data_IF_611613741473
#
_entry.id   IF_611613741473
#
_cell.length_a   1.000
_cell.length_b   1.000
_cell.length_c   1.000
_cell.angle_alpha   90.00
_cell.angle_beta   90.00
_cell.angle_gamma   90.00
#
_symmetry.space_group_name_H-M   'P 1'
#
loop_
_entity.id
_entity.type
_entity.pdbx_description
1 polymer ?
#
# COMPACT_ATOMS: atom_id res chain seq x y z
N UNK A 1 16.60 13.53 -10.87
CA UNK A 1 16.14 12.75 -12.05
C UNK A 1 15.19 11.73 -11.20
N UNK A 2 14.01 11.49 -11.53
CA UNK A 2 12.49 10.31 -10.57
C UNK A 2 13.33 9.06 -11.13
N UNK A 3 12.98 8.34 -10.60
CA UNK A 3 13.49 7.05 -11.06
C UNK A 3 12.43 6.31 -12.22
N UNK A 4 12.40 5.26 -12.91
CA UNK A 4 11.31 5.02 -13.52
C UNK A 4 10.05 4.37 -13.23
N UNK A 5 10.47 3.73 -11.52
CA UNK A 5 9.23 3.68 -10.70
C UNK A 5 8.15 4.99 -11.10
N UNK A 6 8.76 6.34 -10.64
CA UNK A 6 7.96 7.46 -10.56
C UNK A 6 7.25 7.22 -11.95
N UNK A 7 7.50 7.56 -13.13
CA UNK A 7 6.85 7.36 -14.48
C UNK A 7 6.05 6.47 -14.75
N UNK A 8 6.13 5.28 -14.13
CA UNK A 8 4.94 4.52 -14.35
C UNK A 8 3.53 4.98 -13.10
N UNK A 9 3.93 5.21 -12.15
CA UNK A 9 3.14 5.71 -10.71
C UNK A 9 2.16 7.04 -10.88
N UNK A 10 2.07 7.62 -11.97
CA UNK A 10 2.21 9.38 -12.09
C UNK A 10 0.45 9.09 -12.25
N UNK A 11 -0.20 7.67 -13.08
CA UNK A 11 -1.64 7.55 -13.27
C UNK A 11 -2.63 6.82 -12.13
N UNK A 12 -1.37 6.08 -11.13
CA UNK A 12 -2.42 5.06 -10.20
C UNK A 12 -2.22 5.07 -8.77
N UNK A 13 -3.02 4.82 -7.78
CA UNK A 13 -3.14 4.82 -6.73
C UNK A 13 -1.60 3.48 -6.02
N UNK A 14 -0.98 4.44 -5.32
CA UNK A 14 0.32 3.28 -4.87
C UNK A 14 0.25 3.32 -2.88
N UNK A 15 0.90 2.80 -2.23
CA UNK A 15 1.44 1.89 -1.32
C UNK A 15 3.27 2.09 -1.40
N UNK A 16 3.66 2.73 -0.75
CA UNK A 16 5.50 2.33 -0.22
C UNK A 16 5.11 2.12 1.11
N UNK A 17 5.07 0.43 1.32
CA UNK A 17 5.81 -0.38 1.98
C UNK A 17 6.73 0.05 2.78
N UNK A 18 7.59 0.73 4.42
CA UNK A 18 8.61 0.27 4.39
C UNK A 18 9.24 -1.05 5.37
N UNK A 19 9.04 -1.97 4.56
CA UNK A 19 9.38 -3.32 5.45
C UNK A 19 10.40 -3.48 5.90
N UNK A 20 11.31 -2.91 6.10
CA UNK A 20 12.72 -3.28 6.41
C UNK A 20 11.85 -2.03 8.07
N UNK A 21 11.15 -1.79 7.89
CA UNK A 21 10.20 -1.10 9.99
C UNK A 21 9.28 -2.08 10.78
N UNK A 22 9.56 -2.85 9.71
CA UNK A 22 8.08 -4.05 10.22
C UNK A 22 8.40 -5.07 10.98
N UNK A 23 7.99 -5.89 11.89
CA UNK A 23 8.59 -7.36 12.70
C UNK A 23 8.17 -8.32 11.64
N UNK A 24 9.40 -9.03 11.26
CA UNK A 24 9.71 -9.89 10.82
C UNK A 24 8.47 -11.25 10.76
N UNK A 25 7.75 -11.73 9.63
CA UNK A 25 6.58 -12.49 9.85
C UNK A 25 5.74 -11.64 9.49
N UNK A 26 5.28 -10.73 9.51
CA UNK A 26 3.91 -9.88 9.09
C UNK A 26 4.30 -9.63 7.25
N UNK A 27 2.80 -9.45 6.87
CA UNK A 27 2.49 -9.30 5.43
C UNK A 27 1.37 -8.10 5.05
N UNK A 28 0.89 -8.14 4.35
CA UNK A 28 0.48 -7.53 3.61
C UNK A 28 -0.54 -8.17 2.53
N UNK A 29 -2.06 -7.30 2.17
CA UNK A 29 -2.73 -7.93 0.85
C UNK A 29 -3.06 -6.02 0.56
N UNK A 30 -3.05 -6.01 -0.54
CA UNK A 30 -3.44 -4.90 -1.88
C UNK A 30 -4.76 -5.55 -2.14
N UNK A 31 -5.64 -4.11 -2.08
CA UNK A 31 -7.16 -4.32 -2.81
C UNK A 31 -7.20 -3.45 -3.74
N UNK A 32 -8.10 -3.56 -4.48
CA UNK A 32 -9.17 -3.08 -5.62
C UNK A 32 -10.65 -3.19 -5.04
N UNK A 33 -11.23 -2.14 -5.28
CA UNK A 33 -13.12 -2.49 -5.15
C UNK A 33 -13.33 -1.31 -6.22
N UNK A 34 -14.36 -1.28 -6.89
CA UNK A 34 -15.22 -0.72 -7.63
C UNK A 34 -16.59 0.24 -6.71
N UNK A 35 -16.59 1.67 -6.63
CA UNK A 35 -16.90 1.92 -6.02
C UNK A 35 -18.73 1.67 -6.02
N UNK A 36 -19.17 0.94 -7.09
CA UNK A 36 -20.59 0.46 -7.52
C UNK A 36 -20.83 -1.72 -6.84
N UNK A 37 -19.07 -1.96 -6.78
CA UNK A 37 -19.35 -3.14 -6.84
C UNK A 37 -18.12 -3.83 -5.36
N UNK A 38 -18.26 -3.97 -4.44
CA UNK A 38 -17.26 -4.07 -3.11
C UNK A 38 -16.89 -5.39 -3.90
N UNK A 39 -16.40 -6.07 -4.71
CA UNK A 39 -15.91 -7.09 -4.92
C UNK A 39 -14.62 -6.80 -4.75
N UNK A 40 -14.09 -6.71 -3.53
CA UNK A 40 -12.56 -6.71 -3.17
C UNK A 40 -11.89 -7.81 -3.68
N UNK A 41 -10.97 -7.80 -5.14
CA UNK A 41 -10.07 -8.31 -5.75
C UNK A 41 -8.54 -7.92 -5.09
N UNK A 42 -8.22 -9.49 -4.41
CA UNK A 42 -6.73 -8.89 -3.76
C UNK A 42 -6.18 -8.93 -5.03
N UNK A 43 -4.95 -8.36 -5.69
CA UNK A 43 -3.76 -8.51 -6.91
C UNK A 43 -2.63 -8.81 -6.35
N UNK A 44 -1.77 -8.11 -4.82
CA UNK A 44 -0.74 -8.34 -4.59
C UNK A 44 -0.38 -9.27 -2.65
N UNK A 45 0.00 -9.93 -2.75
CA UNK A 45 -0.13 -10.54 -0.96
C UNK A 45 1.32 -10.80 -0.79
N UNK A 46 2.12 -10.06 -0.06
CA UNK A 46 3.31 -10.81 0.64
C UNK A 46 3.34 -10.20 1.52
N UNK A 47 4.79 -11.60 2.41
CA UNK A 47 5.02 -11.58 3.60
C UNK A 47 6.23 -11.19 3.61
N UNK A 48 6.49 -9.82 4.21
CA UNK A 48 7.86 -9.04 5.03
C UNK A 48 8.75 -9.92 5.11
N UNK A 49 9.91 -9.78 4.29
CA UNK A 49 11.66 -10.55 4.38
C UNK A 49 12.70 -9.16 4.73
N UNK A 50 12.92 -9.30 5.86
CA UNK A 50 13.87 -8.36 6.23
C UNK A 50 15.14 -7.96 5.12
N UNK A 51 15.41 -8.93 4.64
CA UNK A 51 16.44 -8.72 2.92
C UNK A 51 15.79 -7.60 2.03
N UNK A 52 15.01 -7.23 1.93
CA UNK A 52 14.45 -5.92 0.85
C UNK A 52 13.46 -4.86 1.97
N UNK A 53 14.23 -3.70 2.18
CA UNK A 53 13.74 -3.00 3.27
C UNK A 53 12.51 -2.15 2.69
N UNK A 54 12.10 -1.78 1.62
CA UNK A 54 11.17 -0.77 1.22
C UNK A 54 10.77 -1.14 -0.51
N UNK A 55 9.51 -1.05 -0.71
CA UNK A 55 9.04 -1.33 -1.90
C UNK A 55 7.41 -0.84 -1.92
N UNK A 56 7.61 0.38 -3.14
CA UNK A 56 6.03 0.60 -3.41
C UNK A 56 5.32 -0.22 -4.45
N UNK A 57 3.93 -0.46 -4.28
CA UNK A 57 3.28 -1.34 -4.74
C UNK A 57 1.54 -0.31 -5.40
N UNK A 58 1.49 -0.89 -6.09
CA UNK A 58 0.06 -0.35 -6.68
C UNK A 58 -0.75 -1.57 -7.98
N UNK A 59 -1.88 -1.22 -7.67
CA UNK A 59 -2.85 -2.26 -8.21
C UNK A 59 -2.28 -2.43 -9.80
N UNK A 60 -2.14 -1.58 -10.09
CA UNK A 60 -2.41 -1.01 -11.42
C UNK A 60 -3.76 -1.01 -11.55
N UNK A 61 -4.39 -0.37 -10.43
CA UNK A 61 -6.07 0.34 -10.69
C UNK A 61 -5.68 1.14 -11.88
N UNK A 62 -6.86 1.57 -12.24
CA UNK A 62 -7.41 2.94 -13.37
C UNK A 62 -7.89 3.85 -12.23
N UNK A 63 -7.68 5.34 -12.49
CA UNK A 63 -7.55 5.93 -11.65
C UNK A 63 -8.68 6.22 -11.12
N UNK A 64 -9.97 5.70 -10.81
CA UNK A 64 -11.62 5.44 -10.89
C UNK A 64 -11.66 4.24 -10.01
N UNK A 65 -10.63 4.00 -9.23
CA UNK A 65 -11.24 2.67 -8.27
C UNK A 65 -10.95 2.85 -7.19
N UNK A 66 -11.20 2.59 -5.85
CA UNK A 66 -10.22 2.49 -4.67
C UNK A 66 -9.42 1.54 -4.64
N UNK A 67 -8.25 2.02 -3.34
CA UNK A 67 -7.78 1.02 -3.23
C UNK A 67 -7.32 1.10 -1.83
N UNK A 68 -7.01 -0.52 -1.27
CA UNK A 68 -7.16 -0.80 0.16
C UNK A 68 -5.90 -1.61 0.31
N UNK A 69 -5.12 -1.26 1.50
CA UNK A 69 -4.23 -1.82 2.01
C UNK A 69 -4.18 -2.42 3.66
N UNK A 70 -4.45 -4.07 3.27
CA UNK A 70 -4.34 -4.83 4.98
C UNK A 70 -3.15 -5.07 5.23
N UNK A 71 -2.71 -5.05 6.44
CA UNK A 71 -1.45 -5.76 6.83
C UNK A 71 -1.67 -6.44 8.86
N UNK A 72 -1.03 -7.59 8.00
CA UNK A 72 -1.07 -8.95 8.69
C UNK A 72 -0.13 -9.48 9.88
N UNK A 73 -0.09 -9.98 10.50
CA UNK A 73 0.80 -10.04 11.65
C UNK A 73 1.19 -11.76 11.48
N UNK A 74 1.91 -12.93 11.67
CA UNK A 74 2.46 -13.94 11.32
C UNK A 74 1.11 -15.09 11.52
N UNK A 75 0.51 -14.77 12.11
CA UNK A 75 -0.52 -15.68 12.49
C UNK A 75 -1.61 -15.04 11.23
N UNK A 76 -1.47 -14.24 10.61
CA UNK A 76 -2.51 -13.88 9.58
C UNK A 76 -4.13 -13.01 9.95
N UNK A 77 -3.47 -12.39 11.52
CA UNK A 77 -4.56 -11.75 12.04
C UNK A 77 -4.21 -10.29 11.24
N UNK A 78 -5.25 -9.72 10.80
CA UNK A 78 -5.21 -8.25 10.34
C UNK A 78 -5.05 -6.99 11.46
N UNK A 79 -4.13 -6.63 11.13
CA UNK A 79 -3.61 -5.72 12.46
C UNK A 79 -3.92 -3.94 12.14
N UNK A 80 -3.81 -3.86 10.65
CA UNK A 80 -3.84 -2.46 10.17
C UNK A 80 -5.27 -2.45 9.07
N UNK A 81 -6.13 -1.76 8.44
CA UNK A 81 -6.27 -1.47 7.19
C UNK A 81 -6.31 -0.06 6.93
N UNK A 82 -5.97 0.08 5.70
CA UNK A 82 -5.76 1.53 5.00
C UNK A 82 -6.05 1.80 3.86
N UNK A 83 -7.34 3.08 3.91
CA UNK A 83 -8.11 3.13 2.65
C UNK A 83 -7.55 4.13 1.65
N UNK A 84 -7.03 4.22 0.59
CA UNK A 84 -6.58 4.91 -0.44
C UNK A 84 -8.10 5.59 -1.21
N UNK A 85 -8.25 6.66 -0.94
CA UNK A 85 -9.42 7.38 -1.33
C UNK A 85 -9.61 8.04 -2.80
N UNK A 86 -8.37 8.16 -2.93
CA UNK A 86 -8.68 8.96 -4.28
C UNK A 86 -7.70 8.65 -4.92
N UNK A 87 -7.63 8.55 -6.28
CA UNK A 87 -7.26 8.62 -7.71
C UNK A 87 -6.13 8.83 -7.20
N UNK A 88 -4.63 8.65 -7.90
CA UNK A 88 -3.70 8.94 -8.08
C UNK A 88 -2.79 9.24 -6.37
N UNK A 89 -3.44 9.13 -5.51
CA UNK A 89 -3.27 9.51 -3.84
C UNK A 89 -2.15 7.97 -3.47
N UNK A 90 -1.19 8.52 -3.16
CA UNK A 90 0.30 8.21 -3.09
C UNK A 90 0.19 7.59 -0.74
N UNK A 91 0.01 5.84 -0.50
CA UNK A 91 0.35 6.26 0.43
C UNK A 91 1.65 5.79 0.93
N UNK A 92 2.50 6.07 2.48
CA UNK A 92 3.44 5.44 2.76
C UNK A 92 3.63 5.09 4.35
N UNK A 93 3.47 3.65 4.64
CA UNK A 93 3.78 2.98 5.61
C UNK A 93 4.40 2.83 6.30
N UNK A 94 4.99 2.91 7.44
CA UNK A 94 6.14 2.58 8.41
C UNK A 94 5.28 2.36 9.79
N UNK A 95 6.21 1.09 10.67
CA UNK A 95 6.10 0.57 12.01
C UNK A 95 7.17 1.18 12.32
N UNK A 96 7.49 2.27 13.54
CA UNK A 96 8.68 2.63 14.05
C UNK A 96 8.30 2.93 15.70
N UNK A 97 8.88 2.61 16.51
CA UNK A 97 9.02 2.44 17.54
C UNK A 97 7.52 1.81 18.11
N UNK A 98 7.10 0.64 17.32
CA UNK A 98 5.75 0.09 17.59
C UNK A 98 4.37 1.08 17.68
N UNK A 99 4.70 1.78 17.11
CA UNK A 99 3.58 2.52 16.37
C UNK A 99 3.62 2.70 14.71
N UNK A 100 2.16 2.79 14.37
CA UNK A 100 2.17 3.10 13.07
C UNK A 100 2.02 4.41 12.38
N UNK A 101 3.21 4.60 11.27
CA UNK A 101 3.09 5.71 10.59
C UNK A 101 2.34 5.56 9.25
N UNK A 102 1.74 6.54 9.31
CA UNK A 102 0.78 6.77 8.03
C UNK A 102 0.29 8.04 7.31
N UNK A 103 1.51 8.75 6.25
CA UNK A 103 1.12 9.69 5.41
C UNK A 103 0.85 9.26 4.28
N UNK A 104 -0.62 10.23 4.11
CA UNK A 104 -1.31 10.24 2.84
C UNK A 104 -0.48 11.37 1.78
N UNK A 105 -0.18 11.31 0.82
CA UNK A 105 0.29 12.35 0.04
C UNK A 105 -1.23 12.62 -1.17
N UNK A 106 -2.09 13.42 -1.00
CA UNK A 106 -2.74 13.46 -1.78
C UNK A 106 -2.78 13.72 -2.87
N UNK A 107 -3.01 13.33 -4.72
CA UNK A 107 -2.96 14.36 -5.39
C UNK A 107 -2.97 15.92 -5.69
N UNK A 108 -1.74 16.47 -5.95
CA UNK A 108 -1.39 17.79 -6.38
C UNK A 108 -0.69 18.66 -4.65
N UNK A 109 -0.25 17.61 -4.35
CA UNK A 109 0.29 18.22 -3.17
C UNK A 109 1.71 17.95 -2.82
N UNK A 110 2.51 17.42 -3.46
CA UNK A 110 4.09 16.83 -3.54
C UNK A 110 4.48 17.41 -4.39
#
# INVERSE_FOLDING_TARGET
>A
RMSEANRTYGQNNCALIRRGSMPKGWGFKAYTYGPQNPRIVAYWREWLNPENPEQWMSAGQPDTQHFQLDIYDGNATCLKYIKVVQPGDRVTVSYVDHQWQVTHNKKGHW
#
